data_IF_464603977969
#
_entry.id   IF_464603977969
#
_cell.length_a   1.000
_cell.length_b   1.000
_cell.length_c   1.000
_cell.angle_alpha   90.00
_cell.angle_beta   90.00
_cell.angle_gamma   90.00
#
_symmetry.space_group_name_H-M   'P 1'
#
loop_
_entity.id
_entity.type
_entity.pdbx_description
1 polymer ?
#
# COMPACT_ATOMS: atom_id res chain seq x y z
N UNK A 1 -32.53 -21.88 -11.19
CA UNK A 1 -31.54 -21.67 -9.82
C UNK A 1 -30.21 -21.80 -10.02
N UNK A 2 -29.29 -21.94 -11.21
CA UNK A 2 -28.44 -21.92 -11.83
C UNK A 2 -27.85 -20.60 -12.05
N UNK A 3 -28.29 -19.83 -12.83
CA UNK A 3 -28.56 -18.68 -12.98
C UNK A 3 -28.08 -17.52 -12.30
N UNK A 4 -28.75 -17.77 -10.97
CA UNK A 4 -28.37 -16.58 -9.55
C UNK A 4 -27.37 -17.11 -9.36
N UNK A 5 -26.95 -17.97 -9.28
CA UNK A 5 -25.19 -18.70 -8.64
C UNK A 5 -24.33 -18.28 -9.32
N UNK A 6 -24.57 -18.60 -10.55
CA UNK A 6 -23.69 -17.75 -11.60
C UNK A 6 -23.35 -16.29 -11.48
N UNK A 7 -24.58 -15.47 -11.16
CA UNK A 7 -24.63 -14.25 -11.58
C UNK A 7 -23.69 -13.64 -10.07
N UNK A 8 -23.78 -14.68 -8.65
CA UNK A 8 -23.77 -13.94 -7.71
C UNK A 8 -21.76 -14.40 -7.92
N UNK A 9 -21.67 -15.35 -8.19
CA UNK A 9 -20.09 -15.80 -8.37
C UNK A 9 -19.70 -14.57 -9.33
N UNK A 10 -20.04 -14.08 -10.02
CA UNK A 10 -19.29 -12.91 -10.94
C UNK A 10 -19.11 -11.44 -10.03
N UNK A 11 -20.55 -11.20 -9.26
CA UNK A 11 -20.31 -10.04 -8.78
C UNK A 11 -19.60 -10.08 -7.76
N UNK A 12 -19.25 -11.56 -6.53
CA UNK A 12 -18.42 -11.22 -6.10
C UNK A 12 -16.88 -11.53 -6.15
N UNK A 13 -16.40 -11.92 -7.54
CA UNK A 13 -15.30 -12.09 -8.32
C UNK A 13 -15.06 -10.62 -8.27
N UNK A 14 -16.09 -10.07 -9.45
CA UNK A 14 -15.38 -8.63 -9.97
C UNK A 14 -15.19 -8.02 -8.88
N UNK A 15 -16.18 -7.53 -7.35
CA UNK A 15 -15.95 -6.37 -5.77
C UNK A 15 -14.73 -7.14 -5.48
N UNK A 16 -14.28 -8.36 -4.99
CA UNK A 16 -12.96 -9.18 -4.36
C UNK A 16 -12.09 -8.77 -5.65
N UNK A 17 -11.95 -8.79 -6.76
CA UNK A 17 -11.17 -8.45 -7.87
C UNK A 17 -10.61 -7.17 -8.27
N UNK A 18 -12.05 -6.23 -7.72
CA UNK A 18 -11.71 -4.76 -7.66
C UNK A 18 -10.75 -4.46 -6.81
N UNK A 19 -11.50 -4.70 -5.44
CA UNK A 19 -10.86 -4.92 -4.50
C UNK A 19 -9.16 -4.88 -4.48
N UNK A 20 -8.77 -6.33 -4.68
CA UNK A 20 -7.03 -6.67 -4.76
C UNK A 20 -6.89 -5.79 -5.50
N UNK A 21 -6.95 -5.18 -6.76
CA UNK A 21 -6.13 -4.04 -7.69
C UNK A 21 -6.28 -2.90 -7.13
N UNK A 22 -7.36 -2.42 -6.30
CA UNK A 22 -7.08 -1.00 -6.01
C UNK A 22 -6.50 -1.40 -4.72
N UNK A 23 -6.34 -2.00 -3.69
CA UNK A 23 -5.50 -2.44 -2.69
C UNK A 23 -4.11 -2.09 -3.32
N UNK A 24 -3.58 -3.20 -4.04
CA UNK A 24 -2.39 -3.40 -4.72
C UNK A 24 -1.94 -1.86 -5.06
N UNK A 25 -2.51 -1.34 -5.79
CA UNK A 25 -2.35 0.36 -6.23
C UNK A 25 -1.55 1.37 -4.74
N UNK A 26 -2.81 0.70 -3.63
CA UNK A 26 -2.58 1.64 -2.43
C UNK A 26 -1.64 1.06 -1.69
N UNK A 27 -1.31 0.24 -2.06
CA UNK A 27 -0.05 -0.57 -1.13
C UNK A 27 1.48 -0.16 -2.01
N UNK A 28 1.48 -0.19 -3.62
CA UNK A 28 2.54 0.34 -3.84
C UNK A 28 2.93 2.02 -3.66
N UNK A 29 1.71 3.11 -3.80
CA UNK A 29 1.77 3.91 -3.19
C UNK A 29 2.18 4.37 -2.26
N UNK A 30 1.84 3.59 -0.90
CA UNK A 30 2.46 3.83 0.61
C UNK A 30 3.74 3.31 0.46
N UNK A 31 4.01 1.94 -0.15
CA UNK A 31 5.76 1.75 0.24
C UNK A 31 6.71 2.61 -0.64
N UNK A 32 5.98 3.16 -1.84
CA UNK A 32 7.11 4.50 -2.47
C UNK A 32 7.22 5.96 -1.52
N UNK A 33 5.88 6.11 -0.77
CA UNK A 33 5.96 7.10 0.21
C UNK A 33 6.87 6.92 1.27
N UNK A 34 6.81 5.71 1.79
CA UNK A 34 7.83 5.09 2.90
C UNK A 34 9.27 5.20 2.52
N UNK A 35 9.68 4.34 1.63
CA UNK A 35 10.84 4.23 1.03
C UNK A 35 11.45 6.11 0.28
N UNK A 36 10.45 6.63 -0.32
CA UNK A 36 11.35 7.23 -1.11
C UNK A 36 10.57 9.15 -1.02
N UNK A 37 9.57 8.95 -0.49
CA UNK A 37 9.01 10.41 0.47
C UNK A 37 9.82 10.93 1.40
N UNK A 38 9.62 12.23 1.73
CA UNK A 38 9.47 12.76 2.99
C UNK A 38 7.96 12.67 3.91
N UNK A 39 8.36 12.90 5.39
CA UNK A 39 7.52 12.74 6.14
C UNK A 39 6.55 13.24 6.11
N UNK A 40 6.72 14.80 5.26
CA UNK A 40 5.30 15.44 4.97
C UNK A 40 4.11 14.78 3.81
N UNK A 41 4.98 13.95 3.13
CA UNK A 41 4.19 13.44 2.01
C UNK A 41 3.79 12.20 2.09
N UNK A 42 4.45 11.33 3.32
CA UNK A 42 3.68 10.10 4.36
C UNK A 42 2.71 10.62 4.74
N UNK A 43 2.29 11.53 5.82
CA UNK A 43 1.60 12.08 6.61
C UNK A 43 0.30 12.25 5.79
N UNK A 44 0.13 13.22 4.49
CA UNK A 44 -0.74 12.63 3.70
C UNK A 44 -1.31 12.47 3.35
N UNK A 45 -0.37 11.41 2.89
CA UNK A 45 -1.45 9.68 2.28
C UNK A 45 -1.76 8.86 3.47
N UNK A 46 -1.17 9.12 4.95
CA UNK A 46 -1.71 8.16 5.80
C UNK A 46 -3.34 9.10 6.25
N UNK A 47 -3.14 10.09 6.23
CA UNK A 47 -3.92 10.84 6.38
C UNK A 47 -5.54 10.81 5.37
N UNK A 48 -5.22 10.44 4.10
CA UNK A 48 -6.08 9.79 3.13
C UNK A 48 -6.84 8.39 3.85
N UNK A 49 -5.74 7.66 4.41
CA UNK A 49 -6.30 5.91 4.92
C UNK A 49 -7.09 6.49 5.97
N UNK A 50 -7.19 7.08 6.60
CA UNK A 50 -7.30 7.02 8.10
C UNK A 50 -6.79 6.53 9.12
N UNK A 51 -5.23 6.61 8.93
CA UNK A 51 -4.32 6.06 9.55
C UNK A 51 -4.50 6.52 10.96
N UNK A 52 -3.93 5.24 12.34
CA UNK A 52 -3.96 5.53 13.28
C UNK A 52 -2.46 6.31 13.76
N UNK A 53 -2.85 6.91 14.99
CA UNK A 53 -1.50 7.44 15.56
C UNK A 53 -0.58 6.41 15.32
N UNK A 54 -0.93 5.31 15.88
CA UNK A 54 0.08 4.19 16.02
C UNK A 54 0.51 3.84 14.36
N UNK A 55 -0.13 3.35 13.92
CA UNK A 55 0.27 3.30 12.20
C UNK A 55 1.30 4.54 11.51
N UNK A 56 0.85 5.56 12.09
CA UNK A 56 1.80 6.65 11.22
C UNK A 56 3.21 6.66 11.91
N UNK A 57 3.16 6.20 13.32
CA UNK A 57 4.61 6.13 13.95
C UNK A 57 5.47 5.04 13.71
N UNK A 58 4.18 3.83 13.48
CA UNK A 58 5.30 3.11 13.14
C UNK A 58 6.08 2.52 11.57
N UNK A 59 5.30 3.52 10.37
CA UNK A 59 5.65 3.82 9.11
C UNK A 59 6.71 4.79 9.13
N UNK A 60 6.71 6.12 9.73
CA UNK A 60 7.75 6.88 10.14
C UNK A 60 9.22 6.51 10.48
N UNK A 61 8.96 5.55 11.15
CA UNK A 61 9.98 4.21 11.58
C UNK A 61 10.83 3.57 11.02
N UNK A 62 10.24 2.97 9.68
CA UNK A 62 10.41 2.50 8.50
C UNK A 62 10.81 3.51 7.34
N UNK A 63 10.36 4.53 7.25
CA UNK A 63 10.64 5.63 6.76
C UNK A 63 12.05 6.01 7.04
N UNK A 64 12.52 5.92 8.46
CA UNK A 64 14.12 6.41 9.00
C UNK A 64 14.60 5.40 8.58
N UNK A 65 14.18 3.94 8.59
CA UNK A 65 15.30 2.95 8.34
C UNK A 65 15.67 3.09 6.65
N UNK A 66 14.66 3.57 6.06
CA UNK A 66 15.57 3.59 4.55
C UNK A 66 15.79 4.90 4.35
N UNK A 67 16.08 5.92 5.38
CA UNK A 67 16.93 6.98 5.34
C UNK A 67 18.25 6.73 5.38
N UNK A 68 18.28 5.96 6.73
CA UNK A 68 19.66 5.21 7.45
C UNK A 68 20.14 4.23 6.27
N UNK A 69 19.69 3.50 5.87
CA UNK A 69 20.38 2.53 4.92
C UNK A 69 20.52 3.81 3.44
N UNK A 70 20.23 4.52 3.30
CA UNK A 70 20.91 5.20 2.05
C UNK A 70 19.94 4.93 0.34
N UNK A 71 20.44 4.92 -0.37
CA UNK A 71 20.06 4.63 -1.85
C UNK A 71 20.48 3.03 -2.18
N UNK A 72 21.50 2.15 -1.60
CA UNK A 72 21.14 0.99 -1.51
C UNK A 72 20.36 -0.11 -1.20
N UNK A 73 19.83 0.62 0.43
CA UNK A 73 19.09 -0.37 0.70
C UNK A 73 16.92 -0.16 -0.07
N UNK A 74 17.16 1.17 -0.78
CA UNK A 74 15.66 1.63 -1.24
C UNK A 74 15.74 0.67 -2.50
N UNK A 75 16.99 0.84 -3.38
CA UNK A 75 17.14 0.14 -4.74
C UNK A 75 17.39 -1.07 -4.52
N UNK A 76 18.09 -1.64 -3.45
CA UNK A 76 17.63 -3.19 -3.40
C UNK A 76 16.01 -3.49 -2.97
N UNK A 77 15.50 -3.08 -2.19
CA UNK A 77 13.75 -3.30 -2.16
C UNK A 77 13.10 -3.08 -3.20
N UNK A 78 13.08 -2.25 -3.81
CA UNK A 78 12.85 -2.05 -5.14
C UNK A 78 12.52 -2.97 -6.46
N UNK A 79 14.06 -3.76 -6.79
CA UNK A 79 14.42 -4.78 -7.07
C UNK A 79 13.10 -6.20 -6.60
N UNK A 80 13.22 -6.02 -5.37
CA UNK A 80 12.23 -7.00 -4.64
C UNK A 80 10.47 -6.59 -5.39
N UNK A 81 10.34 -5.56 -5.32
CA UNK A 81 8.59 -5.30 -5.46
C UNK A 81 8.31 -4.60 -6.85
N UNK A 82 9.16 -4.94 -7.60
CA UNK A 82 9.02 -4.98 -9.43
C UNK A 82 9.24 -6.12 -10.12
#
# INVERSE_FOLDING_TARGET
MKGTLLLLSLLVIGELGFQTTEACLTFFEGYWRVAFAGKTLLNSFLSKLDATAAERVALEKIQDCYHEGGLKTKLLDLQVMT
#
